data_IF_118308047062
#
_entry.id   IF_118308047062
#
_cell.length_a   1.000
_cell.length_b   1.000
_cell.length_c   1.000
_cell.angle_alpha   90.00
_cell.angle_beta   90.00
_cell.angle_gamma   90.00
#
_symmetry.space_group_name_H-M   'P 1'
#
loop_
_entity.id
_entity.type
_entity.pdbx_description
1 polymer ?
#
# COMPACT_ATOMS: atom_id res chain seq x y z
N UNK A 1 0.40 -3.01 -27.44
CA UNK A 1 -1.01 -3.39 -27.85
C UNK A 1 -1.81 -3.81 -26.14
N UNK A 2 -0.91 -4.68 -25.67
CA UNK A 2 -1.56 -5.19 -24.42
C UNK A 2 -1.52 -3.67 -22.91
N UNK A 3 -0.32 -3.30 -23.15
CA UNK A 3 -0.08 -2.14 -22.26
C UNK A 3 -1.28 -1.09 -22.57
N UNK A 4 -1.44 -0.65 -23.70
CA UNK A 4 -2.33 0.62 -24.11
C UNK A 4 -3.64 0.15 -24.16
N UNK A 5 -4.11 -1.31 -23.84
CA UNK A 5 -5.71 -1.27 -23.24
C UNK A 5 -5.68 -1.29 -22.04
N UNK A 6 -4.64 -1.98 -21.11
CA UNK A 6 -4.58 -1.52 -19.90
C UNK A 6 -4.51 -0.37 -19.13
N UNK A 7 -3.84 0.56 -19.99
CA UNK A 7 -3.46 2.41 -19.60
C UNK A 7 -5.24 2.70 -19.28
N UNK A 8 -6.00 2.52 -20.34
CA UNK A 8 -7.27 2.82 -20.86
C UNK A 8 -8.13 2.69 -19.48
N UNK A 9 -7.83 1.68 -18.77
CA UNK A 9 -8.59 1.47 -17.25
C UNK A 9 -7.45 1.82 -16.15
N UNK A 10 -6.20 1.69 -16.39
CA UNK A 10 -5.61 2.45 -14.65
C UNK A 10 -6.11 3.59 -14.52
N UNK A 11 -6.34 3.74 -13.03
CA UNK A 11 -6.59 5.18 -12.29
C UNK A 11 -5.35 5.32 -11.76
N UNK A 12 -4.39 6.24 -12.26
CA UNK A 12 -3.32 6.68 -11.54
C UNK A 12 -3.13 6.90 -10.18
N UNK A 13 -3.72 7.60 -9.63
CA UNK A 13 -4.11 8.02 -8.33
C UNK A 13 -3.95 6.40 -7.14
N UNK A 14 -4.56 5.32 -7.80
CA UNK A 14 -4.61 4.37 -7.51
C UNK A 14 -3.30 3.74 -7.67
N UNK A 15 -2.69 3.76 -8.72
CA UNK A 15 -1.89 3.03 -8.86
C UNK A 15 -0.59 3.42 -8.48
N UNK A 16 -0.46 4.78 -7.76
CA UNK A 16 0.68 5.69 -7.38
C UNK A 16 0.11 5.29 -5.74
N UNK A 17 -0.74 5.16 -4.84
CA UNK A 17 -1.48 4.88 -3.54
C UNK A 17 -0.61 3.21 -3.31
N UNK A 18 -1.40 2.27 -4.62
CA UNK A 18 -1.08 0.97 -4.25
C UNK A 18 0.43 0.56 -4.25
N UNK A 19 1.38 1.32 -5.47
CA UNK A 19 3.14 1.42 -5.25
C UNK A 19 3.33 1.24 -3.82
N UNK A 20 2.59 2.81 -3.32
CA UNK A 20 3.15 3.20 -1.63
C UNK A 20 3.10 2.46 -0.92
N UNK A 21 2.04 1.66 -0.41
CA UNK A 21 1.31 0.66 0.00
C UNK A 21 1.99 -0.70 -0.43
N UNK A 22 2.57 -1.04 -1.32
CA UNK A 22 3.08 -2.34 -1.58
C UNK A 22 4.72 -2.42 -1.40
N UNK A 23 5.02 -1.09 -1.78
CA UNK A 23 6.54 -0.59 -1.41
C UNK A 23 6.99 -0.61 0.18
N UNK A 24 5.89 -0.28 1.08
CA UNK A 24 5.86 -0.83 2.55
C UNK A 24 5.75 -2.55 3.05
N UNK A 25 5.05 -3.07 2.34
CA UNK A 25 4.75 -4.35 2.31
C UNK A 25 5.94 -5.26 2.03
N UNK A 26 6.45 -4.64 0.81
CA UNK A 26 7.80 -5.62 0.11
C UNK A 26 9.36 -5.52 1.12
N UNK A 27 9.35 -3.93 1.97
CA UNK A 27 9.65 -3.87 2.87
C UNK A 27 10.11 -4.55 4.42
N UNK A 28 8.87 -4.23 4.60
CA UNK A 28 8.69 -5.17 5.76
C UNK A 28 9.16 -6.80 5.69
N UNK A 29 9.20 -7.61 4.97
CA UNK A 29 9.18 -9.49 4.48
C UNK A 29 7.32 -9.29 4.34
N UNK A 30 6.27 -8.33 4.71
CA UNK A 30 4.95 -9.06 5.25
C UNK A 30 4.52 -9.50 3.62
N UNK A 31 3.25 -10.06 4.31
CA UNK A 31 2.31 -10.87 3.05
C UNK A 31 0.87 -11.00 3.86
N UNK A 32 -0.01 -11.40 2.70
CA UNK A 32 -1.59 -11.07 3.50
C UNK A 32 -1.85 -11.96 4.66
N UNK A 33 -1.05 -12.99 5.30
CA UNK A 33 -0.99 -13.40 6.47
C UNK A 33 -0.58 -13.11 8.16
N UNK A 34 0.26 -11.87 7.56
CA UNK A 34 0.96 -11.08 8.64
C UNK A 34 -0.26 -10.17 9.39
N UNK A 35 0.15 -9.52 10.45
CA UNK A 35 -0.66 -8.93 11.12
C UNK A 35 0.32 -7.16 10.41
N UNK A 36 -0.37 -6.85 9.47
CA UNK A 36 -0.33 -5.21 9.29
C UNK A 36 -1.46 -4.71 7.89
N UNK A 37 -1.26 -3.20 8.30
CA UNK A 37 -2.40 -2.41 7.66
C UNK A 37 -1.33 -1.65 6.72
N UNK A 38 -1.44 -1.34 5.34
CA UNK A 38 -0.76 -0.29 4.76
C UNK A 38 -2.20 0.83 3.83
N UNK A 39 -2.07 1.55 3.67
CA UNK A 39 -3.31 2.47 3.58
C UNK A 39 -2.75 3.80 3.00
N UNK A 40 -2.56 4.29 1.56
CA UNK A 40 -2.28 5.29 0.80
C UNK A 40 -3.50 6.04 0.22
N UNK A 41 -3.37 7.42 0.01
CA UNK A 41 -3.75 8.39 -0.41
C UNK A 41 -3.51 9.40 -1.12
N UNK A 42 -3.50 9.83 -2.35
CA UNK A 42 -3.04 10.91 -3.35
C UNK A 42 -3.76 12.71 -3.08
N UNK A 43 -3.51 13.28 -2.19
CA UNK A 43 -4.41 14.40 -1.82
C UNK A 43 -3.09 15.64 -1.81
N UNK A 44 -3.60 16.37 -2.86
CA UNK A 44 -2.97 17.50 -3.25
C UNK A 44 -1.62 17.44 -3.81
N UNK A 45 -1.49 16.63 -4.57
CA UNK A 45 -0.24 15.91 -5.04
C UNK A 45 0.69 15.75 -4.34
N UNK A 46 0.28 15.15 -3.18
CA UNK A 46 1.22 14.35 -1.59
C UNK A 46 0.71 12.81 -1.87
N UNK A 47 1.15 12.16 -1.49
CA UNK A 47 1.31 10.59 -1.11
C UNK A 47 0.73 11.42 0.54
N UNK A 48 0.02 10.59 0.90
CA UNK A 48 -0.85 10.54 2.93
C UNK A 48 -0.81 9.25 2.69
N UNK A 49 0.45 8.92 3.78
CA UNK A 49 0.42 7.30 3.80
C UNK A 49 0.29 6.78 5.46
N UNK A 50 -0.45 5.91 6.07
CA UNK A 50 -0.77 5.35 7.18
C UNK A 50 -0.77 4.25 6.97
N UNK A 51 0.35 3.44 8.28
CA UNK A 51 0.83 1.89 8.39
C UNK A 51 0.56 2.11 9.75
N UNK A 52 0.26 0.06 10.32
CA UNK A 52 -0.11 -0.12 11.42
C UNK A 52 1.02 -1.49 11.17
N UNK A 53 1.46 -2.39 12.10
CA UNK A 53 2.22 -3.45 12.35
C UNK A 53 1.99 -3.72 13.71
N UNK A 54 1.45 -5.30 13.83
CA UNK A 54 0.85 -5.83 15.16
C UNK A 54 1.85 -6.70 15.43
N UNK A 55 2.30 -7.08 16.62
CA UNK A 55 2.62 -8.64 16.79
C UNK A 55 1.65 -9.69 16.60
N UNK A 56 1.89 -10.77 16.16
CA UNK A 56 0.97 -11.52 16.17
C UNK A 56 -0.02 -11.97 17.25
N UNK A 57 0.69 -11.64 18.92
CA UNK A 57 -0.10 -11.85 20.08
C UNK A 57 -1.27 -10.83 20.00
N UNK A 58 -1.24 -9.73 19.32
CA UNK A 58 -1.52 -8.39 19.51
C UNK A 58 -1.36 -7.73 20.47
N UNK A 59 -0.54 -7.68 21.50
CA UNK A 59 0.39 -7.33 22.65
C UNK A 59 1.17 -5.95 22.08
N UNK A 60 1.46 -5.74 20.70
CA UNK A 60 2.52 -4.63 20.24
C UNK A 60 1.52 -4.31 18.86
N UNK A 61 1.94 -2.58 18.68
CA UNK A 61 1.53 -1.78 18.16
C UNK A 61 2.57 -1.22 17.67
N UNK A 62 2.89 -0.93 16.21
CA UNK A 62 3.89 -0.02 15.73
C UNK A 62 2.72 0.59 14.74
N UNK A 63 2.99 2.04 14.34
CA UNK A 63 2.68 3.05 13.87
C UNK A 63 3.40 3.84 13.14
#
# INVERSE_FOLDING_TARGET
>A
MLSEILSQITHQDSLIALTAERSFVTEIGSNCSTPHAAFAEVVKDRVQMQVRVASENSVELFR
#
